data_IF_833811456971
#
_entry.id   IF_833811456971
#
_cell.length_a   1.000
_cell.length_b   1.000
_cell.length_c   1.000
_cell.angle_alpha   90.00
_cell.angle_beta   90.00
_cell.angle_gamma   90.00
#
_symmetry.space_group_name_H-M   'P 1'
#
loop_
_entity.id
_entity.type
_entity.pdbx_description
1 polymer ?
#
# COMPACT_ATOMS: atom_id res chain seq x y z
N UNK A 1 4.89 -8.43 -7.45
CA UNK A 1 5.76 -7.17 -8.48
C UNK A 1 6.66 -6.38 -7.42
N UNK A 2 7.69 -6.33 -9.01
CA UNK A 2 8.44 -5.40 -8.59
C UNK A 2 8.30 -3.62 -8.83
N UNK A 3 9.18 -3.02 -7.79
CA UNK A 3 9.47 -1.28 -7.39
C UNK A 3 9.93 -1.38 -8.25
N UNK A 4 10.20 0.01 -9.21
CA UNK A 4 10.64 0.75 -9.48
C UNK A 4 11.99 1.51 -8.42
N UNK A 5 13.22 1.23 -8.45
CA UNK A 5 13.77 1.89 -7.68
C UNK A 5 13.40 3.49 -7.37
N UNK A 6 13.73 3.74 -5.99
CA UNK A 6 13.76 5.26 -5.36
C UNK A 6 12.61 5.57 -5.41
N UNK A 7 11.47 5.19 -5.48
CA UNK A 7 9.98 5.10 -5.45
C UNK A 7 9.69 5.99 -3.85
N UNK A 8 8.88 6.63 -3.93
CA UNK A 8 8.17 7.10 -2.70
C UNK A 8 6.89 6.76 -2.54
N UNK A 9 5.78 6.14 -1.27
CA UNK A 9 4.63 6.15 -0.80
C UNK A 9 4.18 7.28 -0.75
N UNK A 10 2.76 7.56 -0.31
CA UNK A 10 1.99 8.56 -0.17
C UNK A 10 1.17 7.95 0.57
N UNK A 11 0.85 7.94 1.72
CA UNK A 11 0.29 7.82 3.23
C UNK A 11 -0.26 8.56 3.37
N UNK A 12 -2.15 8.27 3.20
CA UNK A 12 -3.29 9.49 3.89
C UNK A 12 -3.75 8.72 5.35
N UNK A 13 -3.47 9.72 6.53
CA UNK A 13 -4.14 8.59 7.54
C UNK A 13 -5.63 10.16 7.58
N UNK A 14 -6.54 9.02 8.20
CA UNK A 14 -8.07 9.61 8.04
C UNK A 14 -8.63 9.50 9.52
N UNK A 15 -8.70 10.80 10.39
CA UNK A 15 -8.65 11.28 11.40
C UNK A 15 -10.40 10.72 11.68
N UNK A 16 -11.06 10.74 13.42
CA UNK A 16 -12.15 10.20 13.61
C UNK A 16 -13.46 11.18 13.08
N UNK A 17 -13.01 12.13 13.12
CA UNK A 17 -13.37 13.42 12.40
C UNK A 17 -13.64 13.61 10.75
N UNK A 18 -13.28 12.53 9.77
CA UNK A 18 -13.34 12.52 8.68
C UNK A 18 -12.39 13.14 7.88
N UNK A 19 -11.48 14.06 8.35
CA UNK A 19 -10.31 14.66 7.52
C UNK A 19 -9.32 13.94 7.73
N UNK A 20 -8.16 14.36 6.64
CA UNK A 20 -7.37 13.43 6.16
C UNK A 20 -6.23 14.15 6.19
N UNK A 21 -4.65 13.50 6.33
CA UNK A 21 -3.10 14.13 6.01
C UNK A 21 -2.97 13.34 5.58
N UNK A 22 -1.59 13.43 4.55
CA UNK A 22 -0.71 12.92 3.50
C UNK A 22 0.53 13.07 4.40
N UNK A 23 1.43 12.20 4.37
CA UNK A 23 2.72 11.91 4.24
C UNK A 23 3.70 11.22 3.49
N UNK A 24 4.84 11.82 2.94
CA UNK A 24 5.54 10.51 1.94
C UNK A 24 6.63 9.96 2.32
N UNK A 25 6.38 8.50 2.14
CA UNK A 25 7.24 7.56 2.88
C UNK A 25 8.64 7.62 1.69
N UNK A 26 9.66 7.45 2.58
CA UNK A 26 11.05 6.98 1.53
C UNK A 26 10.71 5.44 1.42
N UNK A 27 10.17 4.43 0.36
CA UNK A 27 10.34 3.33 -0.10
C UNK A 27 10.99 2.14 0.35
N UNK A 28 12.40 2.79 0.37
CA UNK A 28 13.63 2.19 0.42
C UNK A 28 13.88 1.63 1.93
N UNK A 29 13.57 3.35 2.79
CA UNK A 29 14.01 3.16 4.35
C UNK A 29 12.80 1.69 4.76
N UNK A 30 11.37 1.98 4.03
CA UNK A 30 10.05 1.18 4.64
C UNK A 30 10.53 0.21 4.42
N UNK A 31 11.14 -0.59 3.63
CA UNK A 31 11.78 -1.60 3.28
C UNK A 31 12.24 -2.23 4.22
N UNK A 32 13.20 -2.06 4.27
CA UNK A 32 14.74 -1.99 4.99
C UNK A 32 14.24 -2.27 6.51
N UNK A 33 13.24 -1.39 6.93
CA UNK A 33 12.65 -1.95 8.56
C UNK A 33 11.69 -3.11 8.64
N UNK A 34 10.91 -3.42 7.39
CA UNK A 34 10.19 -4.60 7.20
C UNK A 34 11.26 -5.69 7.09
N UNK A 35 12.39 -5.77 6.75
CA UNK A 35 13.45 -6.69 6.57
C UNK A 35 13.98 -6.98 7.62
N UNK A 36 13.73 -6.47 9.07
CA UNK A 36 14.77 -6.50 10.00
C UNK A 36 14.41 -7.35 10.75
N UNK A 37 15.10 -8.62 11.30
CA UNK A 37 15.12 -9.87 11.60
C UNK A 37 14.86 -9.96 13.25
N UNK A 38 15.03 -8.64 13.83
CA UNK A 38 14.87 -8.54 15.05
C UNK A 38 13.28 -8.22 15.49
N UNK A 39 12.40 -8.00 14.15
CA UNK A 39 10.96 -8.16 14.88
C UNK A 39 10.56 -9.23 14.51
N UNK A 40 9.83 -9.84 15.80
CA UNK A 40 8.90 -11.28 15.77
C UNK A 40 7.40 -10.68 15.45
N UNK A 41 7.39 -9.69 14.35
CA UNK A 41 5.66 -9.42 14.29
C UNK A 41 5.27 -9.95 13.52
N UNK A 42 3.94 -10.28 13.28
CA UNK A 42 3.39 -10.89 12.41
C UNK A 42 2.04 -10.22 11.73
N UNK A 43 2.63 -10.11 10.52
CA UNK A 43 1.44 -8.99 9.66
C UNK A 43 0.69 -10.25 8.39
N UNK A 44 -0.49 -9.25 8.56
CA UNK A 44 -1.65 -10.29 7.83
C UNK A 44 -2.27 -9.03 7.16
N UNK A 45 -2.18 -9.06 5.34
CA UNK A 45 -3.14 -7.76 4.76
C UNK A 45 -3.95 -8.65 3.94
N UNK A 46 -4.68 -8.43 4.39
CA UNK A 46 -6.39 -8.61 3.18
C UNK A 46 -6.92 -8.02 2.18
N UNK A 47 -7.33 -8.34 1.19
CA UNK A 47 -7.69 -7.23 -0.41
C UNK A 47 -8.62 -8.28 -0.79
N UNK A 48 -9.88 -7.35 -0.92
CA UNK A 48 -11.00 -7.50 -1.40
C UNK A 48 -11.56 -7.09 -2.80
N UNK A 49 -12.24 -7.45 -3.71
CA UNK A 49 -13.37 -6.26 -4.77
C UNK A 49 -11.92 -5.09 -5.46
N UNK A 50 -10.95 -6.06 -5.54
CA UNK A 50 -9.63 -5.11 -6.33
C UNK A 50 -10.70 -4.73 -7.70
N UNK A 51 -10.59 -3.42 -8.07
CA UNK A 51 -10.26 -2.82 -9.75
C UNK A 51 -9.38 -2.93 -10.30
N UNK A 52 -9.11 -2.96 -11.49
CA UNK A 52 -8.38 -2.88 -12.08
C UNK A 52 -8.71 -2.04 -13.81
N UNK A 53 -7.82 -1.01 -13.78
CA UNK A 53 -8.60 -0.32 -15.44
C UNK A 53 -6.79 0.17 -16.11
N UNK A 54 -7.09 -0.33 -17.00
CA UNK A 54 -5.47 -0.55 -18.43
C UNK A 54 -5.86 -0.30 -19.19
N UNK A 55 -5.24 0.44 -19.87
CA UNK A 55 -5.03 0.43 -21.82
C UNK A 55 -3.81 -0.66 -22.62
N UNK A 56 -3.27 -1.86 -21.44
CA UNK A 56 -2.53 -2.43 -21.74
C UNK A 56 -1.00 -2.16 -21.68
N UNK A 57 -0.92 -1.25 -21.46
CA UNK A 57 0.61 -0.35 -20.98
C UNK A 57 1.02 0.12 -19.86
N UNK A 58 -0.03 0.85 -19.24
CA UNK A 58 -0.36 1.34 -18.00
C UNK A 58 -1.62 0.61 -17.24
N UNK A 59 -1.46 0.62 -15.86
CA UNK A 59 -2.54 0.25 -15.04
C UNK A 59 -2.60 1.08 -13.94
N UNK A 60 -3.66 1.37 -12.99
CA UNK A 60 -4.29 1.41 -11.85
C UNK A 60 -5.13 0.00 -10.92
N UNK A 61 -4.76 0.05 -9.90
CA UNK A 61 -5.16 -1.07 -9.10
C UNK A 61 -5.54 -0.30 -7.90
N UNK A 62 -7.18 -0.32 -7.64
CA UNK A 62 -7.48 0.21 -6.59
C UNK A 62 -8.28 -0.91 -6.10
N UNK A 63 -7.55 -1.34 -4.66
CA UNK A 63 -7.83 -2.47 -3.93
C UNK A 63 -8.26 -1.69 -2.21
N UNK A 64 -9.27 -2.28 -1.87
CA UNK A 64 -9.61 -1.94 -0.57
C UNK A 64 -8.83 -3.62 0.14
N UNK A 65 -8.78 -2.73 1.56
CA UNK A 65 -7.75 -4.04 2.20
C UNK A 65 -8.09 -3.56 3.84
N UNK A 66 -8.27 -4.79 4.30
CA UNK A 66 -7.47 -4.27 5.95
C UNK A 66 -6.34 -4.91 6.43
N UNK A 67 -5.40 -4.48 7.47
CA UNK A 67 -4.26 -4.83 8.13
C UNK A 67 -4.47 -5.32 9.50
N UNK A 68 -3.80 -6.67 9.80
CA UNK A 68 -3.70 -7.24 11.02
C UNK A 68 -2.30 -7.32 11.60
N UNK A 69 -2.28 -6.77 12.88
CA UNK A 69 -0.55 -7.13 13.44
C UNK A 69 -0.85 -7.56 14.64
N UNK A 70 0.06 -8.89 14.78
CA UNK A 70 -0.01 -10.05 15.67
C UNK A 70 -1.51 -10.33 16.02
N UNK A 71 -2.41 -10.76 15.02
CA UNK A 71 -3.39 -11.38 15.15
C UNK A 71 -4.52 -10.16 15.75
N UNK A 72 -4.30 -9.00 15.60
CA UNK A 72 -5.34 -7.65 15.96
C UNK A 72 -5.48 -6.65 14.84
N UNK A 73 -6.71 -6.65 14.28
CA UNK A 73 -7.02 -5.19 13.75
C UNK A 73 -6.23 -4.03 13.53
N UNK A 74 -5.57 -3.85 12.93
CA UNK A 74 -5.00 -2.38 12.93
C UNK A 74 -5.50 -1.18 12.56
N UNK A 75 -5.69 -1.72 11.07
CA UNK A 75 -6.27 -0.27 10.25
C UNK A 75 -6.05 -0.79 8.69
N UNK A 76 -7.46 -0.36 8.24
CA UNK A 76 -7.95 -0.63 6.48
C UNK A 76 -7.85 0.43 5.87
N UNK A 77 -7.94 0.50 4.97
CA UNK A 77 -7.81 1.65 3.59
C UNK A 77 -8.22 0.87 2.61
N UNK A 78 -7.72 1.78 1.55
CA UNK A 78 -7.77 1.35 0.16
C UNK A 78 -6.28 2.08 -0.30
N UNK A 79 -5.65 0.43 -1.10
CA UNK A 79 -4.42 0.63 -1.77
C UNK A 79 -4.58 1.08 -2.78
N UNK A 80 -3.98 2.06 -3.27
CA UNK A 80 -3.83 2.72 -5.21
C UNK A 80 -2.54 2.16 -5.64
N UNK A 81 -2.59 1.54 -6.52
CA UNK A 81 -1.01 1.20 -7.46
C UNK A 81 -1.26 1.99 -8.76
N UNK A 82 -0.16 2.08 -9.26
CA UNK A 82 0.38 2.71 -10.22
C UNK A 82 1.08 1.51 -11.45
N UNK A 83 1.21 0.98 -11.82
CA UNK A 83 1.79 -0.05 -12.89
C UNK A 83 2.30 0.26 -14.43
N UNK A 84 3.42 -0.17 -14.59
CA UNK A 84 3.93 0.14 -16.14
C UNK A 84 4.54 -1.18 -16.51
N UNK A 85 4.07 -1.41 -17.50
CA UNK A 85 4.20 -2.66 -18.73
C UNK A 85 5.80 -2.40 -18.92
N UNK A 86 6.68 -3.05 -18.58
CA UNK A 86 8.34 -3.11 -19.36
C UNK A 86 8.28 -4.30 -20.10
N UNK A 87 9.24 -4.51 -21.02
CA UNK A 87 9.58 -5.54 -21.80
C UNK A 87 9.50 -7.05 -21.43
N UNK A 88 9.93 -6.68 -19.88
CA UNK A 88 9.93 -7.96 -19.15
C UNK A 88 8.80 -8.35 -18.16
N UNK A 89 8.11 -7.48 -17.44
CA UNK A 89 7.06 -7.48 -16.43
C UNK A 89 6.19 -6.49 -15.91
N UNK A 90 4.97 -6.45 -15.46
CA UNK A 90 4.64 -5.04 -14.79
C UNK A 90 5.78 -4.52 -13.87
N UNK A 91 5.60 -3.53 -13.20
CA UNK A 91 6.41 -2.49 -12.15
C UNK A 91 5.58 -1.54 -11.81
N UNK A 92 5.63 -1.80 -10.14
CA UNK A 92 4.51 -0.51 -9.40
C UNK A 92 5.70 0.68 -9.70
N UNK A 93 5.16 1.87 -10.52
CA UNK A 93 5.86 2.65 -10.27
C UNK A 93 5.44 4.07 -8.91
N UNK A 94 4.63 3.73 -8.86
CA UNK A 94 4.29 4.72 -7.77
C UNK A 94 2.82 3.94 -7.27
N UNK A 95 2.75 4.37 -5.90
CA UNK A 95 1.83 4.12 -4.57
C UNK A 95 1.11 4.68 -3.63
N UNK A 96 0.31 3.97 -3.18
CA UNK A 96 -0.28 5.19 -2.07
C UNK A 96 -1.79 4.73 -1.48
N UNK A 97 -2.06 4.97 0.20
CA UNK A 97 -2.88 4.05 0.48
C UNK A 97 -3.32 5.01 1.93
N UNK A 98 -5.20 4.81 2.17
CA UNK A 98 -5.58 5.37 3.01
C UNK A 98 -5.10 4.58 4.20
N UNK A 99 -5.03 5.43 5.78
CA UNK A 99 -4.80 4.57 6.74
C UNK A 99 -5.99 4.85 7.33
N UNK A 100 -7.20 3.74 8.30
CA UNK A 100 -8.46 4.51 8.65
C UNK A 100 -8.05 3.60 10.26
N UNK A 101 -8.50 3.98 11.35
CA UNK A 101 -8.46 2.86 12.13
C UNK A 101 -9.79 2.88 13.18
N UNK A 102 -10.61 3.29 12.09
CA UNK A 102 -12.31 3.14 12.72
C UNK A 102 -12.92 2.65 11.37
N UNK A 103 -12.81 1.49 10.99
CA UNK A 103 -13.09 1.17 9.68
C UNK A 103 -14.51 -0.10 9.92
N UNK A 104 -14.36 -0.43 11.10
CA UNK A 104 -15.55 -1.53 11.46
C UNK A 104 -16.89 -0.44 12.68
#
# INVERSE_FOLDING_TARGET
AILYKGINRIVTNIDKDGSGSSVVIDNDQSISLRMNPKTSEQFRERYWDAKVLTDGFIASVWAPYDFYLNGSFSHCGVDLFYLVKTDKAWKIAHFGYTRNKNCN
#
